data_IF_646421100593
#
_entry.id   IF_646421100593
#
_cell.length_a   1.000
_cell.length_b   1.000
_cell.length_c   1.000
_cell.angle_alpha   90.00
_cell.angle_beta   90.00
_cell.angle_gamma   90.00
#
_symmetry.space_group_name_H-M   'P 1'
#
loop_
_entity.id
_entity.type
_entity.pdbx_description
1 polymer ?
#
# COMPACT_ATOMS: atom_id res chain seq x y z
N UNK A 1 -19.06 -5.43 -46.81
CA UNK A 1 -17.51 -4.78 -46.63
C UNK A 1 -17.39 -4.81 -45.38
N UNK A 2 -16.28 -5.34 -44.95
CA UNK A 2 -16.07 -4.94 -43.38
C UNK A 2 -15.06 -3.93 -43.20
N UNK A 3 -15.93 -3.33 -42.13
CA UNK A 3 -15.78 -1.77 -41.68
C UNK A 3 -14.25 -1.65 -41.16
N UNK A 4 -13.49 -0.76 -42.04
CA UNK A 4 -11.71 -1.06 -41.27
C UNK A 4 -12.09 0.56 -39.89
N UNK A 5 -11.85 0.05 -39.09
CA UNK A 5 -12.04 1.71 -37.95
C UNK A 5 -10.53 2.44 -38.43
N UNK A 6 -10.96 3.65 -37.36
CA UNK A 6 -10.35 5.22 -38.13
C UNK A 6 -9.10 4.92 -37.29
N UNK A 7 -8.32 5.50 -37.36
CA UNK A 7 -6.52 5.84 -36.50
C UNK A 7 -6.55 6.48 -35.17
N UNK A 8 -7.59 7.18 -35.01
CA UNK A 8 -8.19 7.30 -33.61
C UNK A 8 -8.85 6.24 -32.51
N UNK A 9 -9.88 5.67 -33.48
CA UNK A 9 -10.32 4.28 -32.72
C UNK A 9 -8.65 3.26 -32.25
N UNK A 10 -8.73 2.71 -33.29
CA UNK A 10 -6.71 2.34 -33.33
C UNK A 10 -6.09 2.54 -31.75
N UNK A 11 -5.74 3.71 -31.85
CA UNK A 11 -5.40 4.66 -30.90
C UNK A 11 -6.03 4.57 -29.32
N UNK A 12 -7.04 4.93 -29.36
CA UNK A 12 -7.87 4.81 -28.11
C UNK A 12 -7.95 3.66 -27.74
N UNK A 13 -7.78 2.15 -28.21
CA UNK A 13 -7.98 1.13 -28.10
C UNK A 13 -6.44 0.49 -27.58
N UNK A 14 -5.70 0.94 -28.02
CA UNK A 14 -3.79 0.54 -27.74
C UNK A 14 -3.76 1.52 -26.88
N UNK A 15 -4.33 2.84 -26.48
CA UNK A 15 -4.26 3.80 -25.29
C UNK A 15 -4.83 2.58 -23.97
N UNK A 16 -6.30 2.21 -23.92
CA UNK A 16 -6.95 1.44 -23.02
C UNK A 16 -6.11 0.02 -23.41
N UNK A 17 -6.08 -1.08 -24.05
CA UNK A 17 -4.83 -2.15 -23.84
C UNK A 17 -3.41 -1.92 -23.10
N UNK A 18 -2.85 -0.49 -23.12
CA UNK A 18 -1.65 -0.03 -22.61
C UNK A 18 -2.26 -0.03 -20.98
N UNK A 19 -3.49 1.06 -21.04
CA UNK A 19 -4.41 1.34 -18.76
C UNK A 19 -4.23 -0.07 -18.44
N UNK A 20 -5.01 -1.08 -19.68
CA UNK A 20 -4.66 -2.71 -18.81
C UNK A 20 -3.99 -3.23 -18.80
N UNK A 21 -2.90 -3.03 -19.45
CA UNK A 21 -1.60 -4.18 -19.01
C UNK A 21 -1.24 -3.88 -17.46
N UNK A 22 -1.35 -2.74 -17.15
CA UNK A 22 -1.12 -2.56 -15.28
C UNK A 22 -1.59 -3.23 -14.28
N UNK A 23 -2.57 -4.37 -14.86
CA UNK A 23 -3.79 -4.84 -13.82
C UNK A 23 -2.75 -5.82 -13.56
N UNK A 24 -1.83 -5.85 -12.39
CA UNK A 24 -2.07 -7.11 -11.12
C UNK A 24 -1.79 -5.76 -10.00
N UNK A 25 -3.13 -5.51 -9.36
CA UNK A 25 -3.28 -4.91 -8.41
C UNK A 25 -3.41 -5.95 -7.03
N UNK A 26 -2.40 -5.63 -6.24
CA UNK A 26 -2.27 -6.11 -5.17
C UNK A 26 -3.67 -6.26 -4.06
N UNK A 27 -3.98 -7.18 -3.46
CA UNK A 27 -5.37 -7.37 -2.89
C UNK A 27 -4.76 -7.80 -1.24
N UNK A 28 -5.52 -7.16 -0.21
CA UNK A 28 -5.15 -7.06 0.65
C UNK A 28 -4.86 -8.28 1.56
N UNK A 29 -5.09 -9.40 1.18
CA UNK A 29 -4.46 -10.88 1.30
C UNK A 29 -3.39 -11.06 1.17
N UNK A 30 -2.90 -10.48 -0.08
CA UNK A 30 -1.73 -10.81 -0.68
C UNK A 30 -0.74 -10.01 -0.11
N UNK A 31 -1.19 -8.29 0.42
CA UNK A 31 -0.64 -7.73 1.44
C UNK A 31 -0.59 -7.53 2.68
N UNK A 32 -1.30 -8.81 3.63
CA UNK A 32 -1.59 -9.43 4.68
C UNK A 32 -0.13 -10.32 4.95
N UNK A 33 -0.33 -11.34 3.77
CA UNK A 33 1.09 -12.51 3.59
C UNK A 33 2.19 -11.56 3.39
N UNK A 34 2.55 -10.71 2.86
CA UNK A 34 3.67 -10.20 2.87
C UNK A 34 3.92 -9.12 3.64
N UNK A 35 3.30 -8.40 4.73
CA UNK A 35 3.40 -8.14 6.15
C UNK A 35 3.40 -9.26 6.77
N UNK A 36 3.22 -10.03 7.52
CA UNK A 36 3.24 -11.51 7.85
C UNK A 36 4.33 -12.17 7.51
N UNK A 37 4.76 -12.29 6.58
CA UNK A 37 6.69 -12.35 6.60
C UNK A 37 7.93 -11.29 6.67
N UNK A 38 7.27 -9.91 6.99
CA UNK A 38 7.62 -9.25 7.05
C UNK A 38 7.95 -9.26 8.97
N UNK A 39 7.05 -9.67 9.83
CA UNK A 39 6.51 -9.82 11.16
C UNK A 39 7.74 -11.03 11.65
N UNK A 40 7.46 -12.24 10.57
CA UNK A 40 7.99 -13.69 10.85
C UNK A 40 9.96 -12.81 11.05
N UNK A 41 10.21 -12.30 9.80
CA UNK A 41 11.76 -12.05 9.63
C UNK A 41 12.62 -11.08 10.62
N UNK A 42 11.36 -9.75 11.29
CA UNK A 42 11.83 -9.14 11.94
C UNK A 42 11.44 -9.66 13.84
N UNK A 43 10.90 -11.06 14.29
CA UNK A 43 10.97 -12.04 15.25
C UNK A 43 9.97 -11.10 16.34
N UNK A 44 10.27 -9.67 16.73
CA UNK A 44 9.51 -9.16 17.66
C UNK A 44 8.69 -8.34 17.32
N UNK A 45 8.07 -8.37 16.22
CA UNK A 45 6.70 -7.73 15.33
C UNK A 45 6.09 -8.68 14.87
N UNK A 46 4.56 -8.31 15.14
CA UNK A 46 3.41 -9.40 14.44
C UNK A 46 2.14 -7.96 14.23
N UNK A 47 1.25 -8.65 13.12
CA UNK A 47 0.38 -7.39 12.58
C UNK A 47 -0.50 -7.69 14.10
N UNK A 48 -1.38 -6.49 14.19
CA UNK A 48 -2.85 -6.47 14.82
C UNK A 48 -3.55 -7.64 15.17
N UNK A 49 -4.26 -7.90 16.09
CA UNK A 49 -4.91 -9.31 17.02
C UNK A 49 -6.31 -9.14 15.97
N UNK A 50 -6.99 -7.41 16.36
CA UNK A 50 -7.90 -7.34 15.62
C UNK A 50 -7.85 -7.19 13.49
N UNK A 51 -8.36 -7.96 13.21
CA UNK A 51 -8.33 -8.19 11.29
C UNK A 51 -8.83 -7.48 11.18
N UNK A 52 -9.84 -6.95 11.35
CA UNK A 52 -11.14 -5.68 10.98
C UNK A 52 -9.97 -4.72 10.66
N UNK A 53 -9.37 -3.83 11.98
CA UNK A 53 -8.80 -2.85 12.01
C UNK A 53 -7.39 -3.10 10.71
N UNK A 54 -6.60 -4.21 11.40
CA UNK A 54 -5.74 -4.45 9.44
C UNK A 54 -6.70 -4.62 8.64
N UNK A 55 -7.23 -5.09 8.62
CA UNK A 55 -7.43 -4.69 6.83
C UNK A 55 -7.93 -3.43 6.29
N UNK A 56 -8.85 -2.78 7.25
CA UNK A 56 -8.84 -1.30 7.39
C UNK A 56 -7.48 -0.29 6.83
N UNK A 57 -6.60 -0.76 7.87
CA UNK A 57 -4.98 -0.24 7.49
C UNK A 57 -4.81 -0.51 6.29
N UNK A 58 -4.66 -1.52 5.95
CA UNK A 58 -3.74 -2.18 4.43
C UNK A 58 -4.68 -1.70 3.69
N UNK A 59 -5.98 -1.95 3.43
CA UNK A 59 -6.78 -1.26 2.68
C UNK A 59 -6.44 0.26 2.40
N UNK A 60 -6.07 0.98 3.31
CA UNK A 60 -5.60 2.09 2.88
C UNK A 60 -3.86 2.46 2.18
N UNK A 61 -3.73 1.45 2.67
CA UNK A 61 -1.91 1.17 2.06
C UNK A 61 -2.28 1.00 0.67
N UNK A 62 -2.89 0.14 0.22
CA UNK A 62 -3.38 -0.23 -1.00
C UNK A 62 -3.64 1.05 -2.17
N UNK A 63 -5.24 1.88 -1.10
CA UNK A 63 -5.65 3.42 -1.95
C UNK A 63 -4.93 4.41 -1.93
N UNK A 64 -3.43 4.50 -1.38
CA UNK A 64 -2.12 5.47 -1.45
C UNK A 64 -1.51 4.65 -2.62
N UNK A 65 -1.30 3.30 -2.94
CA UNK A 65 -0.38 2.98 -3.41
C UNK A 65 -1.18 3.12 -5.21
N UNK A 66 -2.97 3.23 -5.21
CA UNK A 66 -3.46 3.46 -6.26
C UNK A 66 -3.64 4.34 -7.00
N UNK A 67 -3.71 5.92 -5.84
CA UNK A 67 -3.75 7.55 -5.97
C UNK A 67 -1.77 7.26 -6.68
N UNK A 68 -0.72 7.06 -5.75
CA UNK A 68 0.32 8.20 -5.62
C UNK A 68 1.27 6.79 -6.83
N UNK A 69 1.25 5.48 -6.66
CA UNK A 69 2.08 4.51 -7.18
C UNK A 69 2.52 4.11 -6.18
N UNK A 70 2.82 4.29 -4.85
CA UNK A 70 3.63 3.90 -3.73
C UNK A 70 2.43 3.40 -2.27
N UNK A 71 3.09 2.83 -1.48
CA UNK A 71 2.40 2.34 -0.53
C UNK A 71 2.79 3.29 0.99
N UNK A 72 2.10 4.82 0.57
CA UNK A 72 2.28 5.16 1.76
C UNK A 72 1.56 4.86 2.80
N UNK A 73 1.88 5.52 4.18
CA UNK A 73 1.33 4.46 5.32
C UNK A 73 -0.38 5.68 5.46
N UNK A 74 -0.95 5.03 5.84
CA UNK A 74 -2.86 5.45 5.70
C UNK A 74 -2.96 6.47 6.36
N UNK A 75 -2.47 6.53 7.76
CA UNK A 75 -2.42 7.13 8.68
C UNK A 75 -1.44 8.33 8.95
N UNK A 76 -0.64 9.34 7.82
CA UNK A 76 0.46 10.21 7.76
C UNK A 76 -0.01 10.78 6.10
N UNK A 77 -0.30 12.69 6.23
CA UNK A 77 -0.88 12.95 5.34
C UNK A 77 0.34 13.12 4.27
N UNK A 78 0.39 13.19 3.30
CA UNK A 78 1.64 13.20 2.39
C UNK A 78 1.78 14.92 2.37
N UNK A 79 3.35 15.11 2.61
CA UNK A 79 3.56 16.91 2.04
C UNK A 79 3.68 17.21 0.51
N UNK A 80 3.80 16.44 -0.13
CA UNK A 80 4.17 16.51 -1.66
C UNK A 80 5.69 16.77 -2.00
N UNK A 81 6.15 16.91 -0.81
CA UNK A 81 7.57 17.18 -1.00
C UNK A 81 8.40 15.56 -0.85
N UNK A 82 8.70 15.12 -1.88
CA UNK A 82 9.25 13.11 -2.27
C UNK A 82 9.94 13.32 -1.08
N UNK A 83 11.14 14.26 -0.60
CA UNK A 83 12.33 13.73 0.17
C UNK A 83 11.66 13.20 1.54
N UNK A 84 10.54 13.89 1.63
CA UNK A 84 9.78 13.44 3.16
C UNK A 84 9.01 12.65 3.42
N UNK A 85 8.11 12.53 2.47
CA UNK A 85 7.23 11.62 2.41
C UNK A 85 8.15 9.76 2.28
N UNK A 86 9.06 9.93 1.69
CA UNK A 86 9.55 8.74 1.37
C UNK A 86 10.16 7.76 2.93
N UNK A 87 9.96 8.80 4.43
CA UNK A 87 10.20 8.09 5.23
C UNK A 87 8.17 7.54 5.64
N UNK A 88 7.47 8.19 4.88
CA UNK A 88 6.04 7.52 5.33
C UNK A 88 5.85 5.59 4.25
N UNK A 89 6.50 5.52 3.59
CA UNK A 89 6.53 4.41 2.99
C UNK A 89 6.37 3.04 4.00
N UNK A 90 4.89 2.06 4.01
CA UNK A 90 4.83 1.26 4.79
C UNK A 90 5.53 0.02 4.11
N UNK A 91 6.43 -0.77 4.93
CA UNK A 91 6.29 -0.59 6.37
C UNK A 91 7.65 0.59 6.55
N UNK A 92 6.97 1.99 7.32
CA UNK A 92 8.12 3.04 7.96
C UNK A 92 8.78 2.53 9.12
N UNK A 93 9.53 3.32 9.46
CA UNK A 93 10.42 3.30 10.83
C UNK A 93 9.82 3.63 11.75
N UNK A 94 8.78 2.68 11.80
CA UNK A 94 7.85 2.31 13.17
C UNK A 94 8.49 1.99 14.09
N UNK A 95 9.95 1.89 14.66
CA UNK A 95 10.51 1.58 15.75
C UNK A 95 10.63 2.94 16.25
N UNK A 96 10.91 3.70 15.41
CA UNK A 96 11.35 5.16 16.02
C UNK A 96 10.10 6.10 16.36
N UNK A 97 8.82 5.22 16.29
CA UNK A 97 7.84 6.03 17.08
C UNK A 97 7.52 6.16 18.34
N UNK A 98 7.21 6.81 18.77
CA UNK A 98 6.87 7.25 20.59
C UNK A 98 6.06 6.01 21.20
N UNK A 99 5.20 5.98 20.61
CA UNK A 99 3.64 4.66 19.72
C UNK A 99 4.07 3.55 20.26
N UNK A 100 5.45 3.51 19.70
CA UNK A 100 6.11 1.51 19.56
C UNK A 100 6.74 1.82 21.05
N UNK A 101 7.38 2.85 21.01
CA UNK A 101 8.15 2.55 22.55
C UNK A 101 7.40 2.24 23.68
N UNK A 102 6.09 2.82 23.97
CA UNK A 102 5.43 3.66 24.93
C UNK A 102 3.93 2.55 24.50
N UNK A 103 3.68 2.23 24.02
CA UNK A 103 2.58 2.09 24.02
C UNK A 103 2.58 0.20 23.16
N UNK A 104 3.87 -0.29 21.95
CA UNK A 104 3.83 -1.40 21.56
C UNK A 104 3.04 -1.42 20.17
N UNK A 105 2.86 -0.26 19.90
CA UNK A 105 2.10 -0.33 18.31
C UNK A 105 2.68 0.86 17.73
N UNK A 106 2.78 0.52 16.08
CA UNK A 106 2.88 1.81 15.01
C UNK A 106 1.48 2.95 15.33
N UNK A 107 1.43 3.74 14.77
CA UNK A 107 0.71 5.40 15.21
C UNK A 107 -0.80 4.37 14.26
N UNK A 108 -0.63 3.66 13.32
CA UNK A 108 -1.84 2.98 12.88
C UNK A 108 -2.45 1.93 12.94
N UNK A 109 -1.76 0.95 14.18
CA UNK A 109 -1.96 0.21 14.90
C UNK A 109 -2.16 -0.95 14.41
N UNK A 110 -1.23 -0.85 12.91
CA UNK A 110 -1.31 -2.18 11.88
C UNK A 110 -0.11 -2.97 12.47
N UNK A 111 0.74 -2.50 13.07
CA UNK A 111 2.22 -3.90 13.70
C UNK A 111 2.10 -3.74 15.25
N UNK A 112 2.11 -4.13 15.56
CA UNK A 112 2.07 -4.53 17.23
C UNK A 112 3.12 -5.31 17.45
N UNK A 113 4.03 -5.07 18.85
CA UNK A 113 4.93 -6.09 19.90
C UNK A 113 4.62 -7.11 19.69
N UNK A 114 5.31 -8.50 19.62
CA UNK A 114 4.56 -9.57 20.20
C UNK A 114 5.23 -10.02 21.02
#
# INVERSE_FOLDING_TARGET
MPYMPTGKQIYRDRYRRSKKSRRNRMNVNELRQRFEKYCEKEGNVRLNPDKKHADIAMDGVLQNEEKTGLKYCPCRIQTGDFEKDIELLCPCNFFAQKTWQEKGECWCGLFVKS
#
